data_IF_120114925108
#
_entry.id   IF_120114925108
#
_cell.length_a   1.000
_cell.length_b   1.000
_cell.length_c   1.000
_cell.angle_alpha   90.00
_cell.angle_beta   90.00
_cell.angle_gamma   90.00
#
_symmetry.space_group_name_H-M   'P 1'
#
loop_
_entity.id
_entity.type
_entity.pdbx_description
1 polymer ?
#
# COMPACT_ATOMS: atom_id res chain seq x y z
N UNK A 1 -17.38 38.05 -50.03
CA UNK A 1 -18.36 37.69 -49.22
C UNK A 1 -17.58 36.68 -47.85
N UNK A 2 -18.33 36.93 -46.22
CA UNK A 2 -17.95 36.62 -45.17
C UNK A 2 -16.83 35.72 -45.53
N UNK A 3 -15.57 35.95 -44.27
CA UNK A 3 -15.53 36.08 -43.00
C UNK A 3 -15.14 35.06 -42.05
N UNK A 4 -13.84 34.95 -42.07
CA UNK A 4 -13.16 34.53 -40.33
C UNK A 4 -14.16 34.07 -39.56
N UNK A 5 -14.06 32.59 -39.36
CA UNK A 5 -14.89 32.30 -38.17
C UNK A 5 -13.44 32.48 -36.84
N UNK A 6 -13.78 32.62 -36.00
CA UNK A 6 -12.85 33.48 -34.86
C UNK A 6 -12.75 32.21 -33.63
N UNK A 7 -12.00 31.80 -33.00
CA UNK A 7 -11.36 30.96 -31.77
C UNK A 7 -12.37 31.09 -30.93
N UNK A 8 -12.96 29.95 -30.94
CA UNK A 8 -13.79 29.27 -29.28
C UNK A 8 -12.33 28.83 -28.30
N UNK A 9 -11.86 29.69 -28.13
CA UNK A 9 -11.06 28.88 -26.63
C UNK A 9 -11.66 27.97 -25.67
N UNK A 10 -11.88 27.10 -25.76
CA UNK A 10 -12.31 26.30 -24.14
C UNK A 10 -11.63 27.12 -23.33
N UNK A 11 -11.72 28.20 -22.67
CA UNK A 11 -11.35 28.14 -20.99
C UNK A 11 -11.66 27.15 -20.12
N UNK A 12 -11.11 26.28 -20.09
CA UNK A 12 -11.35 25.30 -19.13
C UNK A 12 -11.55 26.29 -17.43
N UNK A 13 -12.77 26.38 -17.36
CA UNK A 13 -13.38 26.38 -15.71
C UNK A 13 -12.10 25.80 -14.67
N UNK A 14 -10.54 26.54 -14.45
CA UNK A 14 -10.84 25.87 -13.31
C UNK A 14 -11.50 26.37 -12.14
N UNK A 15 -10.99 25.25 -11.04
CA UNK A 15 -12.45 25.24 -9.98
C UNK A 15 -12.02 26.25 -9.40
N UNK A 16 -13.75 26.37 -9.43
CA UNK A 16 -14.52 27.53 -8.29
C UNK A 16 -14.31 27.09 -7.23
N UNK A 17 -13.45 26.64 -6.69
CA UNK A 17 -13.50 25.82 -5.26
C UNK A 17 -12.25 26.82 -4.44
N UNK A 18 -11.68 27.88 -4.35
CA UNK A 18 -11.61 29.04 -4.04
C UNK A 18 -12.57 29.52 -3.28
N UNK A 19 -13.96 29.19 -2.36
CA UNK A 19 -14.96 29.45 -1.56
C UNK A 19 -14.03 30.16 -0.75
N UNK A 20 -14.12 31.45 0.07
CA UNK A 20 -13.20 32.17 0.80
C UNK A 20 -14.00 31.48 2.17
N UNK A 21 -12.84 30.43 2.70
CA UNK A 21 -12.86 30.19 4.27
C UNK A 21 -13.47 31.15 4.70
N UNK A 22 -14.62 31.70 5.21
CA UNK A 22 -15.23 32.63 6.10
C UNK A 22 -14.70 32.73 7.47
N UNK A 23 -14.13 31.72 7.60
CA UNK A 23 -13.84 31.23 9.04
C UNK A 23 -12.13 30.63 8.81
N UNK A 24 -11.12 31.18 9.52
CA UNK A 24 -9.64 30.44 9.73
C UNK A 24 -9.98 28.96 10.60
N UNK A 25 -9.30 27.63 9.59
CA UNK A 25 -9.11 26.65 10.31
C UNK A 25 -9.01 26.69 11.53
N UNK A 26 -9.62 25.60 12.27
CA UNK A 26 -9.52 25.23 13.88
C UNK A 26 -8.32 23.90 14.13
N UNK A 27 -6.70 24.44 14.73
CA UNK A 27 -6.26 23.56 15.03
C UNK A 27 -6.78 22.35 15.51
N UNK A 28 -6.83 21.02 15.48
CA UNK A 28 -7.74 20.04 16.39
C UNK A 28 -6.15 19.18 17.13
N UNK A 29 -5.15 19.34 16.25
CA UNK A 29 -3.87 18.42 16.90
C UNK A 29 -2.52 19.22 16.45
N UNK A 30 -1.30 19.10 16.80
CA UNK A 30 -0.21 19.49 16.37
C UNK A 30 0.28 18.14 15.59
N UNK A 31 1.61 18.46 14.72
CA UNK A 31 2.12 17.40 14.12
C UNK A 31 3.21 17.37 14.79
N UNK A 32 2.96 15.86 15.16
CA UNK A 32 3.49 14.66 16.11
C UNK A 32 5.02 14.33 15.57
N UNK A 33 6.18 14.67 15.93
CA UNK A 33 7.55 14.87 15.26
C UNK A 33 8.12 13.77 16.16
N UNK A 34 9.02 12.40 15.30
CA UNK A 34 9.66 11.27 16.35
C UNK A 34 10.90 11.90 16.17
N UNK A 35 11.52 11.11 16.78
CA UNK A 35 12.74 11.10 17.34
C UNK A 35 14.18 10.12 16.25
N UNK A 36 14.91 10.53 15.46
CA UNK A 36 15.56 9.33 15.14
C UNK A 36 16.52 9.06 15.78
N UNK A 37 16.70 7.38 15.59
CA UNK A 37 17.90 6.73 16.11
C UNK A 37 18.07 5.72 15.15
N UNK A 38 19.47 5.07 15.66
CA UNK A 38 20.00 4.00 14.93
C UNK A 38 19.52 2.97 15.61
N UNK A 39 18.83 2.05 14.84
CA UNK A 39 18.80 0.56 15.46
C UNK A 39 20.50 -0.76 14.90
N UNK A 40 20.73 -1.33 15.41
CA UNK A 40 21.75 -2.63 15.32
C UNK A 40 21.33 -3.55 15.17
N UNK A 41 22.02 -4.22 13.94
CA UNK A 41 21.32 -5.53 13.60
C UNK A 41 22.24 -6.86 13.88
N UNK A 42 22.90 -7.40 13.05
CA UNK A 42 23.19 -8.64 13.52
C UNK A 42 24.79 -8.13 12.62
N UNK A 43 26.02 -8.97 13.33
CA UNK A 43 27.57 -8.86 13.41
C UNK A 43 27.56 -9.91 12.33
N UNK A 44 28.59 -9.60 11.08
CA UNK A 44 29.17 -9.76 10.01
C UNK A 44 30.59 -9.83 9.90
N UNK A 45 31.09 -10.83 9.71
CA UNK A 45 32.27 -11.17 9.12
C UNK A 45 32.64 -10.35 7.63
N UNK A 46 34.02 -9.77 7.37
CA UNK A 46 33.95 -8.86 6.22
C UNK A 46 34.71 -10.21 5.36
N UNK A 47 34.49 -9.84 4.09
CA UNK A 47 35.69 -10.67 3.35
C UNK A 47 35.79 -9.27 2.31
N UNK A 48 36.97 -9.04 1.48
CA UNK A 48 37.54 -7.89 0.59
C UNK A 48 37.92 -8.57 -0.57
N UNK A 49 37.62 -8.16 -1.32
CA UNK A 49 38.59 -8.25 -2.65
C UNK A 49 39.58 -7.74 -3.09
N UNK A 50 40.63 -8.13 -3.12
CA UNK A 50 41.89 -8.01 -3.09
C UNK A 50 43.12 -8.63 -4.20
N UNK A 51 44.07 -8.17 -4.72
CA UNK A 51 44.89 -8.80 -6.49
C UNK A 51 45.52 -10.00 -5.03
N UNK A 52 45.81 -10.90 -6.09
CA UNK A 52 46.49 -11.93 -5.51
C UNK A 52 45.74 -12.84 -3.93
N UNK A 53 44.34 -12.60 -3.90
CA UNK A 53 43.84 -13.84 -3.55
C UNK A 53 43.59 -15.26 -4.40
N UNK A 54 44.43 -16.28 -3.22
CA UNK A 54 44.24 -17.61 -4.07
C UNK A 54 42.92 -18.42 -4.14
N UNK A 55 42.97 -18.50 -5.23
CA UNK A 55 41.12 -19.14 -5.79
C UNK A 55 40.69 -20.16 -5.35
N UNK A 56 41.09 -20.92 -4.51
CA UNK A 56 40.47 -21.46 -3.09
C UNK A 56 39.70 -21.04 -2.23
N UNK A 57 40.18 -19.84 -2.11
CA UNK A 57 39.47 -18.37 -1.24
C UNK A 57 38.61 -17.72 -2.04
N UNK A 58 38.18 -17.70 -2.91
CA UNK A 58 37.28 -16.89 -4.25
C UNK A 58 36.19 -17.53 -4.24
N UNK A 59 35.09 -17.08 -4.15
CA UNK A 59 33.76 -18.20 -4.88
C UNK A 59 33.42 -18.48 -6.17
N UNK A 60 33.06 -19.01 -6.29
CA UNK A 60 32.63 -19.49 -8.15
C UNK A 60 32.42 -18.33 -8.73
N UNK A 61 33.20 -17.88 -9.53
CA UNK A 61 32.78 -16.47 -10.59
C UNK A 61 33.78 -15.61 -10.27
N UNK A 62 34.52 -15.35 -9.17
CA UNK A 62 35.36 -14.40 -8.33
C UNK A 62 34.60 -13.55 -7.51
N UNK A 63 35.44 -12.33 -6.92
CA UNK A 63 35.08 -11.73 -6.38
C UNK A 63 35.78 -10.81 -4.73
N UNK A 64 34.94 -11.34 -3.47
CA UNK A 64 35.73 -11.52 -2.13
C UNK A 64 36.83 -11.90 -2.08
N UNK A 65 37.55 -11.77 -1.00
CA UNK A 65 38.90 -13.16 -0.95
C UNK A 65 38.51 -13.20 0.72
N UNK A 66 37.84 -14.53 0.80
CA UNK A 66 37.64 -15.53 2.23
C UNK A 66 38.88 -15.82 2.99
N UNK A 67 40.57 -15.59 2.44
CA UNK A 67 41.58 -16.63 3.33
C UNK A 67 41.60 -15.85 4.42
N UNK A 68 41.23 -14.79 4.78
CA UNK A 68 41.24 -13.95 6.21
C UNK A 68 40.49 -14.42 7.04
N UNK A 69 39.20 -15.29 6.55
CA UNK A 69 38.11 -16.17 7.38
C UNK A 69 38.43 -17.77 7.43
N UNK A 70 39.52 -17.94 7.36
CA UNK A 70 39.56 -19.55 7.06
C UNK A 70 39.90 -20.08 8.63
N UNK A 71 40.28 -19.22 9.68
CA UNK A 71 40.41 -19.93 11.17
C UNK A 71 39.04 -19.63 12.01
N UNK A 72 37.94 -19.13 10.75
CA UNK A 72 36.72 -18.68 11.41
C UNK A 72 35.52 -19.31 10.89
N UNK A 73 35.47 -20.04 9.40
CA UNK A 73 34.73 -20.89 8.31
C UNK A 73 34.71 -22.27 9.23
N UNK A 74 33.22 -22.65 9.58
CA UNK A 74 33.04 -23.85 9.63
C UNK A 74 32.16 -24.88 9.00
N UNK A 75 31.67 -25.63 8.92
CA UNK A 75 31.14 -26.62 8.08
C UNK A 75 29.29 -26.29 8.44
N UNK A 76 29.26 -25.38 9.21
CA UNK A 76 27.95 -24.80 9.03
C UNK A 76 28.22 -22.99 8.52
N UNK A 77 26.74 -22.61 7.20
CA UNK A 77 27.02 -21.52 6.98
C UNK A 77 27.34 -20.79 7.33
N UNK A 78 27.60 -19.58 7.42
CA UNK A 78 27.55 -18.28 7.94
C UNK A 78 27.28 -17.15 7.09
N UNK A 79 26.87 -15.97 7.74
CA UNK A 79 26.47 -14.99 6.68
C UNK A 79 27.55 -13.96 6.85
N UNK A 80 28.38 -13.44 5.77
CA UNK A 80 29.63 -12.62 5.70
C UNK A 80 29.29 -11.59 4.87
N UNK A 81 29.35 -10.29 4.73
CA UNK A 81 29.66 -9.43 3.88
C UNK A 81 31.04 -9.11 2.71
N UNK A 82 30.62 -9.09 1.64
CA UNK A 82 31.76 -9.20 0.59
C UNK A 82 31.43 -7.82 0.44
N UNK A 83 32.64 -6.89 0.34
CA UNK A 83 33.12 -5.81 -0.25
C UNK A 83 33.92 -5.84 -1.52
N UNK A 84 33.84 -5.02 -2.02
CA UNK A 84 34.65 -4.98 -3.51
C UNK A 84 35.58 -4.17 -3.57
N UNK A 85 35.25 -3.66 -2.39
CA UNK A 85 36.74 -2.23 -2.11
C UNK A 85 37.07 -2.39 -1.07
N UNK A 86 38.07 -2.23 -0.46
CA UNK A 86 38.15 -1.60 1.14
C UNK A 86 37.82 -0.43 1.67
N UNK A 87 37.06 -0.98 3.28
CA UNK A 87 36.62 0.01 3.37
C UNK A 87 37.26 0.57 4.91
N UNK A 88 37.24 1.88 5.67
CA UNK A 88 37.89 2.05 6.59
C UNK A 88 37.19 1.97 8.02
N UNK A 89 37.49 1.63 9.20
CA UNK A 89 37.05 1.29 10.18
C UNK A 89 36.10 3.21 10.63
N UNK A 90 34.40 2.95 11.47
CA UNK A 90 33.58 3.99 11.20
C UNK A 90 33.03 4.30 10.15
N UNK A 91 33.67 3.42 8.76
CA UNK A 91 32.72 3.82 7.31
C UNK A 91 31.41 3.15 7.85
N UNK A 92 30.44 3.76 7.42
CA UNK A 92 29.13 3.06 7.09
C UNK A 92 28.68 2.63 5.36
N UNK A 93 28.54 1.50 5.17
CA UNK A 93 28.45 1.09 3.70
C UNK A 93 27.07 0.88 3.59
N UNK A 94 26.49 1.94 2.55
CA UNK A 94 25.04 1.92 1.81
C UNK A 94 25.43 2.48 0.71
N UNK A 95 24.81 1.49 -0.34
CA UNK A 95 25.76 1.40 -1.67
C UNK A 95 24.69 0.32 -2.35
N UNK A 96 24.44 0.34 -3.83
CA UNK A 96 24.52 -0.95 -4.41
C UNK A 96 24.50 -1.87 -4.20
N UNK A 97 23.65 -2.92 -4.01
CA UNK A 97 23.66 -4.67 -3.50
C UNK A 97 24.12 -5.02 -4.78
N UNK A 98 25.28 -5.95 -4.67
CA UNK A 98 25.47 -6.90 -6.12
C UNK A 98 26.72 -6.54 -6.80
N UNK A 99 27.10 -4.81 -6.49
CA UNK A 99 28.27 -4.19 -7.32
C UNK A 99 28.90 -3.25 -6.45
N UNK A 100 28.03 -2.74 -4.90
CA UNK A 100 29.30 -1.76 -4.14
C UNK A 100 29.50 -3.22 -3.05
N UNK A 101 28.67 -4.41 -2.42
CA UNK A 101 29.04 -4.86 -1.79
C UNK A 101 28.08 -6.36 -2.24
N UNK A 102 27.96 -7.18 -1.66
CA UNK A 102 26.83 -8.19 -1.70
C UNK A 102 27.25 -9.05 -0.41
N UNK A 103 26.10 -9.94 0.42
CA UNK A 103 25.92 -10.96 1.51
C UNK A 103 26.24 -11.97 0.71
N UNK A 104 27.14 -13.18 1.23
CA UNK A 104 27.49 -14.52 1.31
C UNK A 104 27.09 -15.47 2.13
N UNK A 105 26.23 -16.60 1.66
CA UNK A 105 26.71 -17.45 2.84
C UNK A 105 27.97 -18.94 2.82
N UNK A 106 28.74 -18.64 3.79
CA UNK A 106 30.21 -19.28 3.23
C UNK A 106 30.64 -20.33 4.90
N UNK A 107 30.58 -20.98 3.92
CA UNK A 107 31.35 -22.56 4.93
C UNK A 107 32.59 -23.13 4.45
N UNK A 108 33.06 -24.27 4.98
CA UNK A 108 34.31 -24.95 4.88
C UNK A 108 33.57 -26.44 4.70
N UNK A 109 33.32 -26.94 3.35
CA UNK A 109 33.17 -28.64 3.18
C UNK A 109 34.16 -29.42 2.59
N UNK A 110 34.28 -30.15 3.06
CA UNK A 110 35.42 -31.16 2.66
C UNK A 110 36.61 -30.02 3.07
N UNK A 111 36.77 -29.80 3.34
CA UNK A 111 38.59 -28.32 3.32
C UNK A 111 38.40 -27.43 2.62
N UNK A 112 37.41 -27.30 1.19
CA UNK A 112 37.41 -26.17 0.62
C UNK A 112 35.82 -25.18 1.04
N UNK A 113 36.09 -24.09 0.37
CA UNK A 113 35.30 -22.83 0.47
C UNK A 113 34.45 -23.29 -0.14
N UNK A 114 33.06 -23.28 0.50
CA UNK A 114 31.72 -22.94 -0.57
C UNK A 114 30.86 -21.73 -0.08
N UNK A 115 31.07 -20.71 -0.77
CA UNK A 115 30.37 -19.17 -0.47
C UNK A 115 29.58 -18.92 -1.95
N UNK A 116 28.31 -19.21 -1.26
CA UNK A 116 27.40 -18.24 -2.07
C UNK A 116 27.08 -17.28 -2.17
N UNK A 117 26.65 -16.38 -3.08
CA UNK A 117 26.30 -14.68 -3.25
C UNK A 117 24.23 -15.05 -2.89
N UNK A 118 24.30 -14.72 -1.67
CA UNK A 118 22.89 -14.33 -1.67
C UNK A 118 22.05 -13.54 -2.76
N UNK A 119 21.20 -14.22 -3.34
CA UNK A 119 20.10 -13.38 -4.57
C UNK A 119 20.18 -12.15 -4.05
N UNK A 120 19.57 -12.23 -3.05
CA UNK A 120 18.80 -10.34 -2.13
C UNK A 120 19.50 -10.50 -0.77
N UNK A 121 19.56 -9.11 -0.53
CA UNK A 121 19.72 -8.49 1.13
C UNK A 121 18.80 -8.77 2.31
N UNK A 122 19.87 -9.75 2.97
CA UNK A 122 18.78 -10.21 4.26
C UNK A 122 19.69 -9.55 5.03
N UNK A 123 18.89 -8.93 6.36
CA UNK A 123 19.47 -8.58 7.61
C UNK A 123 18.84 -9.28 8.87
N UNK A 124 19.63 -8.73 9.93
CA UNK A 124 19.18 -9.35 11.64
C UNK A 124 18.60 -8.12 12.26
N UNK A 125 18.80 -7.03 11.50
CA UNK A 125 17.91 -5.73 11.64
C UNK A 125 16.38 -5.77 12.50
N UNK A 126 15.93 -5.62 13.72
CA UNK A 126 14.37 -5.81 14.42
C UNK A 126 14.40 -4.34 14.77
N UNK A 127 13.44 -3.91 14.11
CA UNK A 127 13.02 -2.28 13.92
C UNK A 127 12.24 -2.44 15.25
N UNK A 128 11.81 -1.75 16.68
CA UNK A 128 10.54 -1.53 17.19
C UNK A 128 9.67 -1.02 16.91
N UNK A 129 8.16 -1.38 16.96
CA UNK A 129 6.97 -1.12 16.75
C UNK A 129 6.62 0.44 16.72
N UNK A 130 7.41 0.68 17.36
CA UNK A 130 6.85 2.25 17.74
C UNK A 130 8.03 3.14 16.57
N UNK A 131 8.44 2.71 15.90
CA UNK A 131 9.80 2.86 14.99
C UNK A 131 9.47 3.13 13.61
N UNK A 132 9.80 3.53 12.55
CA UNK A 132 9.08 4.07 10.69
C UNK A 132 10.90 3.73 10.40
N UNK A 133 10.83 3.18 9.47
CA UNK A 133 12.14 3.35 8.13
C UNK A 133 11.98 5.01 7.47
N UNK A 134 13.21 5.58 7.48
CA UNK A 134 12.89 6.89 6.71
C UNK A 134 13.00 7.14 5.05
N UNK A 135 12.85 8.22 4.66
CA UNK A 135 13.17 7.43 3.32
C UNK A 135 14.28 7.38 2.82
N UNK A 136 14.83 6.62 2.04
CA UNK A 136 15.93 6.27 1.30
C UNK A 136 17.05 5.73 2.25
N UNK A 137 16.88 5.36 3.52
CA UNK A 137 17.27 4.86 4.39
C UNK A 137 17.03 3.26 4.65
N UNK A 138 17.77 2.61 3.69
CA UNK A 138 18.11 0.80 4.04
C UNK A 138 18.79 0.70 4.96
N UNK A 139 18.78 -0.58 5.23
CA UNK A 139 20.08 -1.30 5.92
C UNK A 139 21.48 -0.85 5.40
N UNK A 140 22.33 -0.19 6.34
CA UNK A 140 23.56 -0.51 5.65
C UNK A 140 24.40 -1.24 6.99
N UNK A 141 25.99 -1.27 6.39
CA UNK A 141 27.13 -1.87 7.33
C UNK A 141 27.81 -1.23 8.01
N UNK A 142 28.15 -0.62 9.02
CA UNK A 142 28.72 0.35 9.78
C UNK A 142 30.30 -0.50 10.41
N UNK A 143 31.48 -0.23 9.71
CA UNK A 143 32.99 -1.09 9.36
C UNK A 143 33.11 -0.76 11.14
N UNK A 144 33.41 -2.08 11.94
CA UNK A 144 33.96 -1.95 13.19
C UNK A 144 35.26 -2.63 13.45
N UNK A 145 36.41 -2.26 14.58
CA UNK A 145 37.67 -3.42 14.82
C UNK A 145 36.88 -3.65 16.35
N UNK A 146 37.40 -5.19 16.05
CA UNK A 146 37.15 -6.01 17.14
C UNK A 146 38.05 -7.33 17.55
N UNK A 147 38.81 -7.08 18.44
CA UNK A 147 39.87 -7.83 18.23
C UNK A 147 40.77 -8.01 17.36
N UNK A 148 41.47 -6.67 16.75
CA UNK A 148 42.11 -6.31 15.67
C UNK A 148 41.82 -7.47 14.09
N UNK A 149 40.42 -7.43 14.52
CA UNK A 149 39.66 -8.07 13.32
C UNK A 149 38.39 -6.63 12.90
N UNK A 150 38.62 -6.58 11.61
CA UNK A 150 37.17 -5.95 10.92
C UNK A 150 36.15 -7.19 11.29
N UNK A 151 35.06 -6.39 11.45
CA UNK A 151 33.71 -6.56 11.34
C UNK A 151 32.54 -5.62 10.95
N UNK A 152 31.41 -5.86 10.33
CA UNK A 152 30.50 -5.00 10.15
C UNK A 152 29.43 -5.17 11.09
N UNK A 153 28.48 -4.49 11.35
CA UNK A 153 27.61 -4.60 12.64
C UNK A 153 26.27 -3.73 11.84
N UNK A 154 25.22 -4.15 11.40
CA UNK A 154 23.95 -3.92 10.72
C UNK A 154 23.59 -3.05 11.10
N UNK A 155 22.95 -1.58 10.19
CA UNK A 155 22.69 -0.50 10.94
C UNK A 155 21.54 -0.11 9.98
N UNK A 156 20.32 0.47 10.46
CA UNK A 156 19.17 1.33 10.05
C UNK A 156 19.40 2.28 10.71
N UNK A 157 18.82 3.72 10.08
CA UNK A 157 18.08 4.69 10.75
C UNK A 157 16.88 4.89 10.63
N UNK A 158 16.29 5.23 11.73
CA UNK A 158 14.89 5.33 12.03
C UNK A 158 14.20 6.67 12.91
N UNK A 159 13.07 6.50 12.38
CA UNK A 159 12.26 7.56 13.31
C UNK A 159 11.22 6.46 13.87
N UNK A 160 11.44 6.82 15.59
CA UNK A 160 10.41 6.59 16.49
C UNK A 160 9.49 7.28 16.83
N UNK A 161 8.26 7.36 17.71
CA UNK A 161 7.50 7.76 18.20
C UNK A 161 6.68 9.17 17.27
N UNK A 162 6.89 8.83 15.88
CA UNK A 162 6.49 9.95 15.16
C UNK A 162 7.10 9.68 13.62
N UNK A 163 7.26 11.22 13.09
CA UNK A 163 7.35 11.21 11.62
C UNK A 163 8.83 12.32 11.55
N UNK A 164 9.89 12.04 10.71
CA UNK A 164 10.91 12.78 10.79
C UNK A 164 10.46 14.35 10.64
N UNK A 165 11.80 15.10 11.56
CA UNK A 165 11.35 16.79 11.19
C UNK A 165 11.74 17.12 9.62
N UNK A 166 12.37 16.30 9.09
CA UNK A 166 12.97 16.30 7.51
C UNK A 166 12.47 15.47 6.92
N UNK A 167 11.83 15.27 6.33
CA UNK A 167 11.09 14.18 5.20
C UNK A 167 11.26 13.58 4.61
N UNK A 168 12.88 14.52 3.77
CA UNK A 168 13.67 13.93 2.70
C UNK A 168 15.45 13.82 3.18
N UNK A 169 15.35 14.14 4.83
CA UNK A 169 16.67 14.11 5.73
C UNK A 169 17.47 14.90 5.10
N UNK A 170 18.65 15.18 5.37
CA UNK A 170 19.87 14.22 6.03
C UNK A 170 18.95 14.04 7.50
N UNK A 171 19.26 12.67 7.84
CA UNK A 171 18.68 12.18 8.90
C UNK A 171 20.11 12.15 9.99
N UNK A 172 19.90 12.53 11.28
CA UNK A 172 21.06 12.55 12.28
C UNK A 172 20.52 11.18 13.12
N UNK A 173 20.87 10.56 13.75
CA UNK A 173 20.80 9.56 15.15
C UNK A 173 20.78 10.30 16.11
N UNK A 174 19.77 10.48 17.38
CA UNK A 174 20.15 11.14 18.68
C UNK A 174 20.25 9.75 19.46
N UNK A 175 21.12 10.26 20.29
CA UNK A 175 20.89 9.30 21.57
C UNK A 175 22.05 8.00 21.20
N UNK A 176 21.81 6.83 22.32
CA UNK A 176 22.69 5.57 21.45
C UNK A 176 21.87 4.63 20.93
N UNK A 177 22.62 3.86 20.25
CA UNK A 177 21.36 2.93 19.33
C UNK A 177 20.72 2.01 19.71
N UNK A 178 19.85 1.28 19.48
CA UNK A 178 19.00 0.50 19.91
C UNK A 178 19.40 -1.11 19.55
N UNK A 179 19.78 -1.42 20.39
CA UNK A 179 20.33 -2.52 20.16
C UNK A 179 19.12 -4.16 19.88
N UNK A 180 19.89 -4.64 19.05
CA UNK A 180 19.21 -6.24 19.20
C UNK A 180 18.31 -6.91 20.42
N UNK A 181 17.07 -7.77 20.10
CA UNK A 181 16.18 -7.83 21.34
C UNK A 181 15.51 -7.01 21.94
N UNK A 182 14.97 -6.63 21.64
CA UNK A 182 14.01 -5.33 22.35
C UNK A 182 12.75 -6.03 22.44
N UNK A 183 12.07 -5.53 23.22
CA UNK A 183 10.49 -6.07 23.13
C UNK A 183 9.40 -5.58 22.03
N UNK A 184 8.75 -6.10 21.49
CA UNK A 184 7.88 -5.37 20.46
C UNK A 184 8.44 -4.88 19.26
N UNK A 185 8.96 -5.84 18.22
CA UNK A 185 9.58 -5.44 17.35
C UNK A 185 8.82 -5.79 16.02
N UNK A 186 8.84 -5.23 14.89
CA UNK A 186 8.50 -5.53 13.74
C UNK A 186 9.40 -6.99 12.91
N UNK A 187 8.53 -6.88 11.91
CA UNK A 187 9.45 -7.91 11.10
C UNK A 187 11.02 -7.72 10.87
N UNK A 188 12.20 -9.02 10.58
CA UNK A 188 13.43 -8.42 10.28
C UNK A 188 13.36 -7.39 9.15
N UNK A 189 14.33 -6.51 9.10
CA UNK A 189 14.05 -6.06 8.00
C UNK A 189 15.11 -6.85 6.97
N UNK A 190 14.26 -7.18 5.95
CA UNK A 190 15.03 -7.95 4.75
C UNK A 190 14.19 -7.85 3.45
N UNK A 191 14.82 -8.39 2.31
CA UNK A 191 14.11 -8.36 1.10
C UNK A 191 13.72 -10.49 0.57
N UNK A 192 12.85 -10.25 0.41
CA UNK A 192 12.30 -11.60 0.06
C UNK A 192 11.47 -12.04 -1.53
N UNK A 193 11.75 -12.90 -2.19
CA UNK A 193 11.08 -13.53 -3.20
C UNK A 193 9.89 -14.34 -2.51
N UNK A 194 8.42 -14.23 -2.17
CA UNK A 194 7.55 -14.64 -2.39
C UNK A 194 6.60 -15.32 -2.95
N UNK A 195 6.57 -16.61 -3.05
CA UNK A 195 6.20 -17.00 -3.98
C UNK A 195 4.94 -18.28 -3.57
N UNK A 196 3.96 -17.86 -5.12
CA UNK A 196 2.32 -18.54 -4.26
C UNK A 196 2.36 -20.41 -4.48
N UNK A 197 1.13 -20.14 -4.49
CA UNK A 197 0.82 -22.14 -4.81
C UNK A 197 1.21 -22.46 -6.38
N UNK A 198 1.85 -23.10 -6.83
CA UNK A 198 1.91 -23.92 -8.18
C UNK A 198 0.97 -23.77 -8.77
N UNK A 199 0.40 -23.63 -10.15
CA UNK A 199 -1.11 -23.20 -10.70
C UNK A 199 -0.67 -24.34 -12.02
N UNK A 200 -1.42 -24.60 -12.58
CA UNK A 200 -1.86 -25.33 -14.05
C UNK A 200 -1.48 -24.05 -15.03
N UNK A 201 -0.86 -24.26 -15.99
CA UNK A 201 -0.59 -23.29 -17.08
C UNK A 201 -1.26 -24.15 -18.40
N UNK A 202 -1.69 -23.19 -19.26
CA UNK A 202 -2.16 -23.26 -20.56
C UNK A 202 -1.22 -22.63 -21.32
N UNK A 203 -0.48 -23.26 -22.41
CA UNK A 203 0.80 -22.86 -23.83
C UNK A 203 0.27 -22.80 -24.98
N UNK A 204 0.64 -21.86 -25.86
CA UNK A 204 0.42 -21.59 -26.98
C UNK A 204 1.67 -22.09 -27.94
N UNK A 205 1.52 -22.49 -29.16
CA UNK A 205 2.68 -22.58 -29.76
C UNK A 205 3.44 -24.04 -30.06
N UNK A 206 2.64 -25.11 -28.98
CA UNK A 206 3.17 -26.31 -28.96
C UNK A 206 2.24 -27.59 -29.70
N UNK A 207 2.47 -28.00 -30.28
CA UNK A 207 1.57 -29.34 -30.69
C UNK A 207 1.16 -29.98 -29.61
N UNK A 208 -0.36 -30.25 -29.77
CA UNK A 208 -0.83 -30.46 -28.36
C UNK A 208 -2.31 -31.44 -29.11
N UNK A 209 -2.18 -32.85 -27.85
CA UNK A 209 -3.41 -33.70 -28.46
C UNK A 209 -4.90 -33.12 -28.36
N UNK A 210 -5.79 -33.45 -29.06
CA UNK A 210 -6.69 -32.48 -29.33
C UNK A 210 -7.74 -32.87 -27.65
N UNK A 211 -7.59 -34.31 -26.94
CA UNK A 211 -8.04 -34.25 -25.39
C UNK A 211 -7.56 -33.39 -24.71
N UNK A 212 -6.38 -32.78 -24.74
CA UNK A 212 -5.93 -31.55 -23.81
C UNK A 212 -5.70 -30.14 -24.23
N UNK A 213 -6.61 -30.25 -25.80
CA UNK A 213 -6.89 -28.52 -26.69
C UNK A 213 -8.12 -28.30 -25.80
N UNK A 214 -7.85 -26.29 -25.37
CA UNK A 214 -8.65 -25.52 -25.22
C UNK A 214 -8.90 -24.75 -26.10
N UNK A 215 -9.96 -23.82 -26.47
CA UNK A 215 -10.43 -22.69 -27.17
C UNK A 215 -9.42 -22.66 -28.29
N UNK A 216 -8.89 -24.75 -29.29
CA UNK A 216 -8.50 -24.94 -30.61
C UNK A 216 -7.12 -24.62 -30.12
N UNK A 217 -6.32 -23.09 -29.76
CA UNK A 217 -5.15 -22.74 -29.95
C UNK A 217 -3.94 -22.94 -28.41
N UNK A 218 -4.55 -23.41 -27.31
CA UNK A 218 -4.01 -23.69 -26.07
C UNK A 218 -3.56 -25.45 -25.45
N UNK A 219 -3.07 -25.21 -25.07
CA UNK A 219 -2.39 -26.87 -25.24
C UNK A 219 -2.73 -26.52 -23.12
N UNK A 220 -3.47 -27.37 -22.52
CA UNK A 220 -3.27 -27.56 -20.99
C UNK A 220 -2.87 -29.20 -20.50
N UNK A 221 -2.47 -29.25 -21.29
CA UNK A 221 -2.34 -31.08 -21.40
C UNK A 221 -2.00 -31.47 -19.56
N UNK A 222 -1.13 -30.42 -18.70
CA UNK A 222 -1.12 -31.15 -16.90
C UNK A 222 -2.90 -30.75 -16.62
N UNK A 223 -3.87 -29.77 -16.38
CA UNK A 223 -4.39 -29.87 -15.58
C UNK A 223 -5.90 -30.50 -16.48
N UNK A 224 -5.45 -30.91 -17.94
CA UNK A 224 -6.84 -31.64 -18.40
C UNK A 224 -6.65 -33.09 -17.65
N UNK A 225 -5.06 -33.84 -17.42
CA UNK A 225 -4.58 -34.70 -16.82
C UNK A 225 -5.21 -35.06 -15.66
N UNK A 226 -4.69 -33.81 -15.02
CA UNK A 226 -5.46 -33.72 -13.48
C UNK A 226 -6.49 -34.26 -12.64
N UNK A 227 -7.82 -33.39 -13.88
CA UNK A 227 -8.92 -34.04 -13.86
C UNK A 227 -9.49 -34.89 -14.51
N UNK A 228 -8.96 -35.31 -15.44
CA UNK A 228 -8.88 -37.17 -15.80
C UNK A 228 -8.90 -38.24 -14.70
N UNK A 229 -7.79 -37.37 -13.94
CA UNK A 229 -7.78 -38.96 -13.14
C UNK A 229 -8.16 -38.48 -11.39
N UNK A 230 -8.74 -37.48 -11.33
CA UNK A 230 -9.36 -36.59 -10.15
C UNK A 230 -10.94 -36.60 -10.86
N UNK A 231 -12.03 -37.73 -10.47
CA UNK A 231 -13.60 -37.63 -11.10
C UNK A 231 -13.91 -36.71 -10.24
N UNK A 232 -13.88 -36.92 -8.71
CA UNK A 232 -14.48 -35.88 -7.91
C UNK A 232 -14.52 -34.33 -7.95
N UNK A 233 -13.22 -34.22 -8.70
CA UNK A 233 -13.17 -32.60 -9.00
C UNK A 233 -14.06 -31.96 -10.10
N UNK A 234 -14.47 -30.99 -9.89
CA UNK A 234 -15.58 -30.24 -11.16
C UNK A 234 -14.71 -29.24 -11.78
N UNK A 235 -14.08 -28.52 -11.42
CA UNK A 235 -13.48 -27.52 -11.76
C UNK A 235 -11.82 -27.01 -11.05
N UNK A 236 -11.28 -26.49 -12.12
CA UNK A 236 -9.86 -26.19 -11.37
C UNK A 236 -9.16 -24.54 -11.90
N UNK A 237 -8.75 -23.77 -10.75
CA UNK A 237 -8.25 -22.53 -11.61
C UNK A 237 -6.52 -22.69 -12.36
N UNK A 238 -6.67 -22.13 -13.85
CA UNK A 238 -5.94 -22.79 -14.91
C UNK A 238 -5.67 -21.07 -15.41
N UNK A 239 -4.18 -21.11 -15.31
CA UNK A 239 -3.26 -19.70 -15.93
C UNK A 239 -3.03 -20.40 -17.64
N UNK A 240 -3.23 -19.52 -18.74
CA UNK A 240 -3.25 -19.51 -20.12
C UNK A 240 -2.20 -18.37 -20.22
N UNK A 241 -0.94 -18.29 -20.91
CA UNK A 241 -0.01 -17.99 -21.68
C UNK A 241 -0.66 -16.94 -22.99
N UNK A 242 -0.24 -15.68 -22.44
CA UNK A 242 -0.63 -15.41 -24.32
C UNK A 242 -0.11 -16.04 -25.31
N UNK A 243 0.86 -15.74 -25.45
CA UNK A 243 2.17 -16.64 -26.08
C UNK A 243 2.99 -17.98 -25.69
N UNK A 244 4.03 -18.55 -26.76
CA UNK A 244 4.60 -19.72 -26.72
C UNK A 244 5.78 -18.94 -25.62
N UNK A 245 5.91 -20.22 -24.45
CA UNK A 245 6.66 -19.68 -23.17
C UNK A 245 7.54 -21.31 -23.03
N UNK A 246 8.62 -20.78 -21.98
CA UNK A 246 9.57 -21.94 -21.49
C UNK A 246 9.84 -21.75 -20.51
N UNK A 247 10.56 -23.41 -19.69
CA UNK A 247 10.97 -23.02 -18.55
C UNK A 247 11.74 -21.90 -18.17
N UNK A 248 11.52 -21.76 -17.09
CA UNK A 248 12.69 -20.40 -16.67
C UNK A 248 11.70 -18.73 -17.17
N UNK A 249 10.84 -18.88 -18.04
CA UNK A 249 10.21 -17.85 -18.50
C UNK A 249 9.41 -16.89 -17.30
N UNK A 250 9.50 -15.31 -17.36
CA UNK A 250 8.85 -14.70 -16.13
C UNK A 250 8.27 -14.01 -17.48
N UNK A 251 6.52 -14.20 -16.51
CA UNK A 251 5.57 -13.42 -17.61
C UNK A 251 4.91 -12.17 -16.54
N UNK A 252 4.95 -11.20 -17.25
CA UNK A 252 3.64 -10.49 -16.86
C UNK A 252 2.59 -10.35 -16.59
N UNK A 253 1.44 -9.70 -15.15
CA UNK A 253 0.03 -9.58 -15.64
C UNK A 253 -0.49 -9.56 -17.24
N UNK A 254 -0.20 -8.82 -18.00
CA UNK A 254 -0.47 -8.53 -19.29
C UNK A 254 -0.07 -9.49 -20.24
N UNK A 255 0.26 -10.76 -20.29
CA UNK A 255 1.31 -11.72 -20.94
C UNK A 255 0.19 -12.64 -20.73
N UNK A 256 -0.09 -12.88 -19.56
CA UNK A 256 -1.43 -13.99 -18.85
C UNK A 256 -2.74 -13.29 -19.15
N UNK A 257 -3.85 -15.04 -18.97
CA UNK A 257 -5.15 -14.87 -18.54
C UNK A 257 -5.06 -15.78 -17.30
N UNK A 258 -6.45 -15.22 -16.71
CA UNK A 258 -6.80 -16.19 -15.63
C UNK A 258 -8.16 -17.07 -16.41
N UNK A 259 -8.46 -18.56 -16.18
CA UNK A 259 -9.42 -18.92 -16.39
C UNK A 259 -9.47 -20.20 -15.38
N UNK A 260 -11.26 -20.39 -15.53
CA UNK A 260 -11.57 -21.56 -14.75
C UNK A 260 -11.58 -22.73 -15.61
N UNK A 261 -11.24 -23.65 -15.17
CA UNK A 261 -11.36 -24.97 -16.33
C UNK A 261 -12.37 -25.93 -15.70
N UNK A 262 -13.49 -26.61 -16.64
CA UNK A 262 -14.28 -27.09 -16.31
C UNK A 262 -14.79 -27.99 -17.30
N UNK A 263 -15.37 -29.36 -16.90
CA UNK A 263 -15.75 -30.76 -17.21
C UNK A 263 -16.77 -30.14 -18.33
N UNK A 264 -17.28 -30.61 -19.28
CA UNK A 264 -18.38 -31.05 -20.03
C UNK A 264 -18.65 -32.17 -20.90
N UNK A 265 -19.63 -32.88 -19.99
CA UNK A 265 -19.86 -33.76 -20.58
C UNK A 265 -18.90 -34.91 -20.43
N UNK A 266 -19.21 -36.47 -20.74
CA UNK A 266 -18.15 -37.35 -20.35
C UNK A 266 -16.54 -36.82 -20.25
N UNK A 267 -16.23 -36.60 -21.48
CA UNK A 267 -14.75 -36.58 -22.02
C UNK A 267 -14.68 -34.99 -22.30
N UNK A 268 -15.09 -34.32 -22.11
CA UNK A 268 -15.12 -33.06 -22.96
C UNK A 268 -14.37 -31.64 -21.31
N UNK A 269 -13.86 -30.54 -22.18
CA UNK A 269 -13.64 -29.47 -21.10
C UNK A 269 -13.25 -28.12 -21.58
N UNK A 270 -14.18 -27.37 -20.80
CA UNK A 270 -14.32 -26.05 -21.18
C UNK A 270 -13.24 -25.13 -19.95
N UNK A 271 -12.48 -23.91 -20.78
CA UNK A 271 -12.00 -22.99 -20.06
C UNK A 271 -12.98 -21.47 -20.01
N UNK A 272 -12.92 -21.38 -19.30
CA UNK A 272 -14.20 -19.91 -18.88
C UNK A 272 -13.27 -18.67 -18.00
N UNK A 273 -13.09 -17.57 -19.12
CA UNK A 273 -12.38 -16.63 -18.58
C UNK A 273 -12.82 -15.61 -16.79
N UNK A 274 -12.22 -15.57 -16.16
CA UNK A 274 -12.33 -15.24 -14.66
C UNK A 274 -12.72 -13.52 -15.14
N UNK A 275 -13.92 -13.19 -14.08
CA UNK A 275 -14.18 -11.90 -13.59
C UNK A 275 -13.51 -10.81 -12.95
N UNK A 276 -12.66 -12.22 -12.29
CA UNK A 276 -11.70 -11.18 -11.22
C UNK A 276 -10.58 -11.77 -10.97
N UNK A 277 -9.50 -11.39 -11.16
CA UNK A 277 -8.03 -12.01 -11.10
C UNK A 277 -7.97 -12.31 -9.76
N UNK A 278 -7.75 -13.28 -9.65
CA UNK A 278 -7.58 -14.39 -8.13
C UNK A 278 -5.40 -14.30 -7.84
N UNK A 279 -5.37 -13.78 -7.07
CA UNK A 279 -3.60 -14.21 -6.80
C UNK A 279 -4.04 -14.90 -5.38
N UNK A 280 -2.71 -15.91 -5.19
CA UNK A 280 -2.60 -16.94 -4.77
C UNK A 280 -1.10 -16.41 -3.69
N UNK A 281 -0.72 -15.47 -4.17
CA UNK A 281 0.36 -14.88 -3.23
C UNK A 281 -0.40 -14.46 -2.34
N UNK A 282 0.67 -15.34 -1.18
CA UNK A 282 -0.09 -14.55 0.56
C UNK A 282 0.83 -13.88 0.81
N UNK A 283 0.34 -12.57 1.28
CA UNK A 283 1.32 -11.97 1.99
C UNK A 283 2.00 -12.41 3.43
N UNK A 284 3.40 -12.15 3.52
CA UNK A 284 4.19 -12.32 4.81
C UNK A 284 3.77 -11.24 5.46
N UNK A 285 3.53 -11.96 6.95
CA UNK A 285 3.39 -10.41 8.20
C UNK A 285 4.48 -9.51 8.24
N UNK A 286 4.30 -7.59 7.83
CA UNK A 286 5.50 -7.27 8.26
C UNK A 286 6.47 -7.14 6.87
N UNK A 287 5.75 -7.65 6.05
CA UNK A 287 6.43 -7.30 4.79
C UNK A 287 5.13 -6.74 3.54
N UNK A 288 5.40 -6.12 3.11
CA UNK A 288 4.86 -5.16 1.75
C UNK A 288 5.59 -5.96 0.01
N UNK A 289 4.55 -6.17 -1.02
CA UNK A 289 4.90 -5.98 -2.08
C UNK A 289 5.70 -4.78 -2.97
N UNK A 290 6.78 -4.99 -3.45
CA UNK A 290 7.62 -4.02 -3.83
C UNK A 290 7.24 -3.60 -5.01
N UNK A 291 6.99 -4.62 -6.04
CA UNK A 291 6.77 -5.13 -7.56
C UNK A 291 5.39 -5.33 -7.71
N UNK A 292 4.92 -5.58 -8.63
CA UNK A 292 3.39 -6.48 -9.43
C UNK A 292 3.96 -7.51 -9.46
N UNK A 293 3.13 -8.50 -9.16
CA UNK A 293 2.99 -9.96 -9.62
C UNK A 293 3.58 -10.39 -11.00
N UNK A 294 4.59 -11.54 -10.75
CA UNK A 294 4.76 -11.92 -11.96
C UNK A 294 4.76 -13.35 -11.77
N UNK A 295 5.05 -13.85 -13.10
CA UNK A 295 4.58 -15.16 -13.19
C UNK A 295 5.54 -16.20 -13.87
N UNK A 296 6.53 -17.13 -13.10
CA UNK A 296 7.79 -17.69 -13.20
C UNK A 296 7.24 -19.08 -13.81
N UNK A 297 7.28 -19.33 -14.97
CA UNK A 297 6.97 -20.71 -15.48
C UNK A 297 7.71 -21.72 -15.21
N UNK A 298 7.40 -22.98 -14.63
CA UNK A 298 8.38 -24.22 -14.05
C UNK A 298 7.90 -25.36 -15.00
N UNK A 299 8.96 -26.39 -15.31
CA UNK A 299 8.69 -27.46 -15.89
C UNK A 299 8.55 -28.41 -14.79
N UNK A 300 7.48 -29.17 -14.75
CA UNK A 300 7.08 -30.60 -14.00
C UNK A 300 6.98 -31.68 -14.96
N UNK A 301 7.11 -32.36 -14.01
CA UNK A 301 6.89 -34.09 -15.28
C UNK A 301 6.20 -34.35 -16.08
N UNK A 302 4.71 -33.99 -16.46
CA UNK A 302 3.65 -33.92 -17.37
C UNK A 302 3.35 -32.40 -17.97
N UNK A 303 4.36 -31.55 -17.99
CA UNK A 303 4.54 -30.40 -18.64
C UNK A 303 4.67 -28.95 -17.90
N UNK A 304 4.39 -28.33 -18.57
CA UNK A 304 4.67 -26.72 -17.64
C UNK A 304 3.70 -26.22 -17.00
N UNK A 305 4.50 -25.68 -16.08
CA UNK A 305 3.49 -25.04 -14.53
C UNK A 305 3.79 -23.88 -14.38
N UNK A 306 3.11 -22.42 -13.66
CA UNK A 306 3.24 -21.72 -13.45
C UNK A 306 2.94 -21.17 -12.08
N UNK A 307 3.67 -20.10 -11.24
CA UNK A 307 3.70 -20.13 -9.80
C UNK A 307 4.06 -18.41 -9.64
N UNK A 308 2.74 -18.08 -9.09
CA UNK A 308 3.15 -16.40 -8.83
C UNK A 308 4.52 -16.06 -8.32
N UNK A 309 5.00 -15.08 -8.30
CA UNK A 309 6.35 -14.54 -7.43
C UNK A 309 6.09 -13.09 -7.32
N UNK A 310 6.32 -12.34 -6.15
CA UNK A 310 6.79 -10.68 -5.91
C UNK A 310 7.82 -10.64 -5.09
N UNK A 311 8.90 -9.65 -5.35
CA UNK A 311 9.58 -9.01 -4.74
C UNK A 311 8.85 -8.75 -3.57
N UNK A 312 9.32 -8.93 -2.43
CA UNK A 312 8.53 -7.94 -1.28
C UNK A 312 9.85 -7.54 -0.06
N UNK A 313 9.73 -6.29 0.48
CA UNK A 313 10.40 -5.77 1.58
C UNK A 313 9.77 -5.83 3.04
N UNK A 314 10.65 -6.07 3.81
CA UNK A 314 10.31 -7.11 5.37
C UNK A 314 10.67 -5.64 6.06
N UNK A 315 9.85 -5.71 7.16
CA UNK A 315 10.82 -4.57 8.59
C UNK A 315 9.67 -3.96 8.68
N UNK A 316 10.17 -2.46 8.85
CA UNK A 316 9.59 -1.16 9.58
C UNK A 316 8.84 -0.49 8.55
N UNK A 317 7.38 -0.48 8.64
CA UNK A 317 6.86 0.67 7.35
C UNK A 317 7.88 2.08 7.15
N UNK A 318 6.92 2.72 6.23
CA UNK A 318 7.98 4.07 6.21
C UNK A 318 7.45 5.32 7.12
N UNK A 319 8.11 6.05 7.12
CA UNK A 319 7.76 6.98 8.49
C UNK A 319 6.41 7.74 7.72
N UNK A 320 5.27 7.84 8.66
CA UNK A 320 4.74 8.63 8.19
C UNK A 320 4.99 9.96 8.09
N UNK A 321 4.44 11.08 7.03
CA UNK A 321 5.08 12.48 6.95
C UNK A 321 4.47 13.15 8.40
N UNK A 322 5.08 14.12 9.16
CA UNK A 322 4.26 14.53 10.49
C UNK A 322 3.39 15.44 9.67
N UNK A 323 1.63 16.07 10.50
CA UNK A 323 1.09 16.54 9.96
C UNK A 323 -0.16 17.05 10.85
N UNK A 324 0.26 18.78 11.17
CA UNK A 324 -1.37 19.04 11.69
C UNK A 324 -2.16 18.56 11.27
N UNK A 325 -3.32 18.37 12.09
CA UNK A 325 -5.07 18.44 11.86
C UNK A 325 -5.94 19.65 12.14
N UNK A 326 -6.39 20.26 11.14
CA UNK A 326 -7.40 21.22 11.36
C UNK A 326 -8.53 20.67 11.07
N UNK A 327 -9.48 21.74 11.84
CA UNK A 327 -10.97 21.43 11.37
C UNK A 327 -11.15 22.79 10.42
N UNK A 328 -11.39 22.44 8.94
CA UNK A 328 -11.68 22.88 7.78
C UNK A 328 -13.33 22.95 7.80
N UNK A 329 -13.60 24.08 6.71
CA UNK A 329 -15.02 25.03 7.11
C UNK A 329 -15.30 24.42 5.66
N UNK A 330 -16.65 24.14 4.86
CA UNK A 330 -17.08 24.04 3.91
C UNK A 330 -18.35 24.84 3.61
N UNK A 331 -19.04 24.49 2.51
CA UNK A 331 -20.32 25.33 2.44
C UNK A 331 -21.56 25.03 3.30
N UNK A 332 -22.28 25.83 3.54
CA UNK A 332 -23.49 26.69 4.62
C UNK A 332 -24.63 26.10 3.72
N UNK A 333 -25.65 24.86 4.62
CA UNK A 333 -26.35 24.03 3.94
C UNK A 333 -27.55 25.13 5.01
N UNK A 334 -29.12 24.92 4.69
CA UNK A 334 -30.28 25.21 5.09
C UNK A 334 -30.25 24.02 6.18
N UNK A 335 -30.45 24.53 7.44
CA UNK A 335 -31.27 23.79 8.41
C UNK A 335 -33.09 23.90 8.75
N UNK A 336 -33.48 22.10 8.51
CA UNK A 336 -34.70 22.39 8.93
C UNK A 336 -34.92 22.06 10.26
N UNK A 337 -35.44 22.37 11.32
CA UNK A 337 -35.78 21.77 12.45
C UNK A 337 -37.02 20.87 12.53
N UNK A 338 -37.20 20.01 12.67
CA UNK A 338 -38.33 18.48 12.73
C UNK A 338 -38.76 17.84 14.34
N UNK A 339 -37.99 18.61 14.94
CA UNK A 339 -37.48 17.95 16.30
C UNK A 339 -39.03 17.99 17.00
N UNK A 340 -40.26 18.69 16.90
CA UNK A 340 -41.01 18.68 17.61
C UNK A 340 -42.18 17.69 17.32
N UNK A 341 -42.30 16.69 16.84
CA UNK A 341 -43.28 16.13 15.77
C UNK A 341 -43.14 14.56 15.51
N UNK A 342 -44.68 13.85 16.52
CA UNK A 342 -44.68 12.49 16.51
C UNK A 342 -43.97 12.07 14.80
N UNK A 343 -43.72 10.88 14.31
CA UNK A 343 -43.88 10.17 13.27
C UNK A 343 -42.57 10.53 11.99
N UNK A 344 -42.21 9.44 11.60
CA UNK A 344 -41.10 9.81 10.69
C UNK A 344 -40.96 10.74 9.43
N UNK A 345 -40.54 11.49 9.42
CA UNK A 345 -40.35 12.26 8.24
C UNK A 345 -40.24 11.65 6.95
N UNK A 346 -39.15 10.69 7.02
CA UNK A 346 -38.80 10.28 5.98
C UNK A 346 -40.15 8.98 5.15
N UNK A 347 -40.89 9.30 5.81
CA UNK A 347 -42.25 8.60 5.61
C UNK A 347 -43.91 9.56 5.09
N UNK A 348 -43.39 10.49 5.12
CA UNK A 348 -44.04 11.88 5.50
C UNK A 348 -45.73 11.71 6.43
N UNK A 349 -45.00 10.71 7.65
CA UNK A 349 -45.69 10.72 8.99
C UNK A 349 -46.19 11.73 9.46
N UNK A 350 -45.23 13.01 9.36
CA UNK A 350 -44.83 13.97 10.02
C UNK A 350 -45.37 15.33 9.33
N UNK A 351 -45.44 16.48 10.19
CA UNK A 351 -45.32 18.18 9.50
C UNK A 351 -44.14 18.74 8.99
N UNK A 352 -43.10 18.21 8.94
CA UNK A 352 -41.73 18.13 8.74
C UNK A 352 -41.91 18.32 7.04
N UNK A 353 -42.36 17.87 6.42
CA UNK A 353 -42.29 18.08 4.75
C UNK A 353 -43.18 19.61 4.58
N UNK A 354 -43.88 19.76 5.31
CA UNK A 354 -44.66 21.65 5.15
C UNK A 354 -43.74 22.42 5.62
N UNK A 355 -42.70 22.11 6.79
CA UNK A 355 -41.73 23.06 6.78
C UNK A 355 -40.38 23.22 5.83
N UNK A 356 -39.95 22.01 4.92
CA UNK A 356 -39.06 21.85 4.41
C UNK A 356 -39.63 22.61 3.03
N UNK A 357 -40.95 22.51 2.48
CA UNK A 357 -41.96 23.18 1.51
C UNK A 357 -42.03 24.71 2.06
N UNK A 358 -42.32 25.13 2.93
CA UNK A 358 -42.10 26.55 3.59
C UNK A 358 -40.95 27.26 3.27
N UNK A 359 -39.63 26.16 3.32
CA UNK A 359 -38.29 26.91 3.32
C UNK A 359 -37.93 26.97 1.80
N UNK A 360 -38.12 26.19 1.36
CA UNK A 360 -37.67 26.23 -0.22
C UNK A 360 -38.70 27.45 -1.04
N UNK A 361 -40.12 27.72 -0.59
CA UNK A 361 -40.55 29.06 -1.21
C UNK A 361 -40.08 30.52 -0.56
N UNK A 362 -39.50 30.29 0.75
CA UNK A 362 -38.88 31.55 1.87
C UNK A 362 -37.88 31.84 0.52
N UNK A 363 -36.63 31.16 0.39
CA UNK A 363 -35.37 30.65 -0.03
C UNK A 363 -35.98 31.16 -1.85
N UNK A 364 -36.93 31.13 -2.23
CA UNK A 364 -37.31 31.32 -3.44
C UNK A 364 -36.69 30.52 -4.88
N UNK A 365 -36.21 28.80 -4.29
CA UNK A 365 -35.16 28.29 -4.84
C UNK A 365 -36.32 27.12 -5.28
N UNK A 366 -36.02 26.21 -6.34
CA UNK A 366 -36.88 25.15 -6.80
C UNK A 366 -36.18 23.60 -6.33
N UNK A 367 -35.19 23.83 -6.10
CA UNK A 367 -34.48 22.75 -5.02
C UNK A 367 -33.25 22.81 -4.28
N UNK A 368 -33.05 22.11 -3.14
CA UNK A 368 -32.17 22.33 -2.62
C UNK A 368 -31.81 21.16 -1.84
N UNK A 369 -30.11 21.30 -1.22
CA UNK A 369 -29.94 20.29 0.09
C UNK A 369 -30.00 20.89 0.84
N UNK A 370 -30.80 20.20 2.01
CA UNK A 370 -30.81 20.83 3.30
C UNK A 370 -30.78 19.66 4.36
N UNK A 371 -29.73 20.05 5.77
CA UNK A 371 -29.82 19.49 7.09
C UNK A 371 -31.32 19.35 7.46
N UNK A 372 -31.84 18.12 7.73
CA UNK A 372 -32.88 18.23 8.87
C UNK A 372 -32.43 17.79 10.09
N UNK A 373 -32.55 18.23 11.02
CA UNK A 373 -32.35 17.97 12.61
C UNK A 373 -33.68 17.37 13.14
N UNK A 374 -33.60 15.97 13.61
CA UNK A 374 -34.09 15.05 14.13
C UNK A 374 -34.57 15.69 15.82
N UNK A 375 -33.34 16.37 16.28
CA UNK A 375 -33.35 16.76 17.74
C UNK A 375 -33.19 18.41 17.44
N UNK A 376 -33.17 19.12 18.15
CA UNK A 376 -33.33 20.50 18.75
C UNK A 376 -32.18 21.05 19.07
N UNK A 377 -31.51 21.53 18.02
CA UNK A 377 -30.06 22.15 17.94
C UNK A 377 -29.93 23.22 18.17
N UNK A 378 -28.57 23.89 18.46
CA UNK A 378 -28.40 25.10 18.94
C UNK A 378 -27.32 26.07 18.02
N UNK A 379 -26.99 27.12 17.91
CA UNK A 379 -25.59 27.79 17.05
C UNK A 379 -24.46 27.09 18.01
N UNK A 380 -23.37 26.32 17.38
CA UNK A 380 -22.62 25.83 18.19
C UNK A 380 -22.70 24.31 18.29
N UNK A 381 -23.85 24.16 17.79
CA UNK A 381 -23.53 22.55 18.32
C UNK A 381 -23.14 21.95 16.86
N UNK A 382 -22.41 20.74 17.18
CA UNK A 382 -21.61 19.80 15.85
C UNK A 382 -22.45 18.42 15.79
N UNK A 383 -23.10 17.96 14.64
CA UNK A 383 -24.13 17.05 13.74
C UNK A 383 -23.23 16.51 13.27
N UNK A 384 -22.50 15.65 13.98
CA UNK A 384 -22.25 14.17 13.47
C UNK A 384 -22.41 12.66 13.65
N UNK A 385 -22.25 11.88 12.98
CA UNK A 385 -22.73 10.29 13.76
C UNK A 385 -22.45 10.13 15.37
N UNK A 386 -23.59 9.93 15.83
CA UNK A 386 -23.33 9.80 17.17
C UNK A 386 -23.20 11.01 17.88
N UNK A 387 -23.28 12.43 17.84
CA UNK A 387 -23.86 13.37 18.51
C UNK A 387 -25.23 13.25 18.89
N UNK A 388 -25.26 13.94 20.05
CA UNK A 388 -26.80 14.15 20.76
C UNK A 388 -27.54 14.60 20.07
N UNK A 389 -27.82 15.64 19.48
CA UNK A 389 -28.23 16.40 17.68
C UNK A 389 -28.38 15.32 16.62
N UNK A 390 -29.43 14.50 16.21
CA UNK A 390 -29.73 13.53 15.61
C UNK A 390 -29.69 14.20 14.26
N UNK A 391 -29.84 14.20 12.77
CA UNK A 391 -29.58 14.85 11.66
C UNK A 391 -29.78 13.93 10.60
N UNK A 392 -30.41 14.84 9.69
CA UNK A 392 -29.93 13.94 8.28
C UNK A 392 -30.15 14.70 6.86
N UNK A 393 -29.28 14.17 6.13
CA UNK A 393 -29.22 14.97 4.66
C UNK A 393 -30.15 14.56 3.58
N UNK A 394 -31.00 15.72 3.21
CA UNK A 394 -32.23 15.66 2.27
C UNK A 394 -31.76 16.52 0.88
N UNK A 395 -32.06 15.82 -0.63
CA UNK A 395 -32.33 16.78 -1.54
C UNK A 395 -33.63 16.65 -1.88
N UNK A 396 -33.89 17.60 -1.81
CA UNK A 396 -35.20 18.18 -1.76
C UNK A 396 -36.20 18.92 -2.92
N UNK A 397 -36.70 18.56 -3.11
CA UNK A 397 -37.27 19.13 -5.38
C UNK A 397 -38.66 19.59 -4.94
N UNK A 398 -39.01 20.70 -5.51
CA UNK A 398 -39.83 21.84 -5.62
C UNK A 398 -41.03 21.75 -6.80
N UNK A 399 -41.78 20.83 -7.55
CA UNK A 399 -42.60 20.76 -8.79
C UNK A 399 -42.88 22.10 -8.90
N UNK A 400 -43.31 22.22 -10.30
CA UNK A 400 -44.27 23.57 -10.81
C UNK A 400 -45.38 23.30 -10.59
N UNK A 401 -45.95 22.26 -10.28
CA UNK A 401 -47.15 22.27 -9.48
C UNK A 401 -47.38 22.49 -7.72
N UNK A 402 -46.54 22.49 -7.30
CA UNK A 402 -45.74 22.68 -5.68
C UNK A 402 -46.27 21.31 -4.73
N UNK A 403 -45.66 20.08 -5.54
CA UNK A 403 -45.86 19.00 -5.06
C UNK A 403 -44.06 18.73 -4.69
N UNK A 404 -43.47 18.13 -3.32
CA UNK A 404 -42.65 18.51 -2.65
C UNK A 404 -42.00 16.61 -2.84
N UNK A 405 -40.83 16.57 -3.45
CA UNK A 405 -40.13 15.55 -3.28
C UNK A 405 -38.51 15.25 -2.94
N UNK A 406 -38.20 14.34 -1.94
CA UNK A 406 -37.62 14.37 -1.11
C UNK A 406 -37.06 13.08 -0.93
N UNK A 407 -35.84 13.14 -0.87
CA UNK A 407 -34.36 12.02 -1.48
C UNK A 407 -33.79 11.88 0.27
N UNK A 408 -33.62 11.30 0.81
CA UNK A 408 -33.04 11.14 1.72
C UNK A 408 -31.16 10.44 1.36
N UNK A 409 -30.46 11.31 1.56
CA UNK A 409 -28.95 11.51 1.52
C UNK A 409 -28.31 10.51 2.33
N UNK A 410 -28.41 8.92 2.06
CA UNK A 410 -28.12 7.79 3.64
C UNK A 410 -26.37 7.98 3.66
N UNK A 411 -25.39 8.65 3.02
CA UNK A 411 -23.85 9.03 2.65
C UNK A 411 -23.38 10.01 1.88
N UNK A 412 -23.87 11.29 3.23
CA UNK A 412 -23.61 12.37 2.61
C UNK A 412 -21.89 12.64 2.95
N UNK A 413 -21.37 12.70 2.16
CA UNK A 413 -19.80 13.46 2.20
C UNK A 413 -19.99 15.01 2.52
N UNK A 414 -19.15 15.77 3.33
CA UNK A 414 -18.96 17.15 3.11
C UNK A 414 -17.57 17.38 1.82
N UNK A 415 -18.20 18.57 1.28
CA UNK A 415 -17.11 18.93 0.53
C UNK A 415 -16.49 19.95 1.03
N UNK A 416 -15.53 19.38 1.75
CA UNK A 416 -14.55 20.81 2.33
C UNK A 416 -12.81 20.85 1.65
N UNK A 417 -12.64 21.57 1.51
CA UNK A 417 -10.98 22.14 0.83
C UNK A 417 -10.39 22.78 1.90
N UNK A 418 -8.79 22.35 1.82
CA UNK A 418 -7.97 23.21 1.96
C UNK A 418 -6.48 22.77 1.25
N UNK A 419 -5.89 23.88 0.87
CA UNK A 419 -4.44 23.50 0.19
C UNK A 419 -3.79 22.71 1.07
N UNK A 420 -2.70 22.23 0.10
CA UNK A 420 -1.91 21.37 0.17
C UNK A 420 -2.33 19.90 1.61
N UNK A 421 -3.56 19.60 1.67
CA UNK A 421 -3.84 19.16 2.79
C UNK A 421 -4.97 18.04 2.50
N UNK A 422 -5.21 16.89 2.91
CA UNK A 422 -6.15 15.67 2.82
C UNK A 422 -6.97 15.08 3.56
N UNK A 423 -8.19 14.90 3.24
CA UNK A 423 -9.20 14.85 4.12
C UNK A 423 -8.49 13.45 5.33
N UNK A 424 -8.86 13.54 6.55
CA UNK A 424 -8.03 12.58 7.60
C UNK A 424 -9.41 11.70 6.80
N UNK A 425 -8.32 10.40 7.17
CA UNK A 425 -9.01 9.22 6.35
C UNK A 425 -9.71 7.88 8.01
N UNK A 426 -9.93 7.78 7.88
CA UNK A 426 -10.45 6.66 9.32
C UNK A 426 -10.70 7.51 10.66
N UNK A 427 -10.40 8.97 10.77
CA UNK A 427 -10.46 9.40 11.61
C UNK A 427 -11.76 9.19 12.59
N UNK A 428 -11.92 9.93 14.16
CA UNK A 428 -13.30 9.37 14.47
C UNK A 428 -14.38 9.78 14.23
N UNK A 429 -15.65 9.90 14.31
CA UNK A 429 -16.68 10.16 13.96
C UNK A 429 -16.99 11.97 14.09
N UNK A 430 -16.05 12.31 15.10
CA UNK A 430 -16.33 13.61 15.36
C UNK A 430 -15.88 14.49 13.89
N UNK A 431 -15.06 13.76 13.33
CA UNK A 431 -13.91 14.36 12.31
C UNK A 431 -14.59 14.75 11.18
N UNK A 432 -15.81 14.59 10.71
CA UNK A 432 -17.26 15.39 9.68
C UNK A 432 -18.15 15.70 9.43
N UNK A 433 -18.66 16.79 9.55
CA UNK A 433 -20.07 16.71 9.13
C UNK A 433 -20.05 17.88 9.72
N UNK A 434 -21.60 18.70 10.17
CA UNK A 434 -22.10 20.26 10.13
C UNK A 434 -21.49 20.46 11.77
N UNK A 435 -21.34 21.61 11.83
CA UNK A 435 -21.63 23.12 12.92
C UNK A 435 -22.76 24.08 12.75
N UNK A 436 -23.64 24.18 13.65
CA UNK A 436 -24.44 25.16 13.44
C UNK A 436 -24.34 26.22 13.63
N UNK A 437 -24.20 27.31 12.78
CA UNK A 437 -23.96 28.38 12.90
C UNK A 437 -24.80 29.37 12.84
N UNK A 438 -24.76 30.78 13.07
CA UNK A 438 -25.46 31.98 12.64
C UNK A 438 -24.88 33.04 11.39
N UNK A 439 -25.87 32.68 10.33
CA UNK A 439 -25.07 33.50 9.26
C UNK A 439 -26.16 34.07 8.40
N UNK A 440 -26.02 35.34 7.83
CA UNK A 440 -26.96 36.26 7.19
C UNK A 440 -28.06 36.62 8.97
N UNK A 441 -28.31 36.12 9.64
CA UNK A 441 -29.49 36.30 10.89
C UNK A 441 -30.05 34.75 10.99
N UNK A 442 -29.85 33.92 9.79
CA UNK A 442 -30.78 32.72 10.22
C UNK A 442 -29.78 31.42 10.94
N UNK A 443 -30.25 30.22 11.14
CA UNK A 443 -29.32 28.98 11.74
C UNK A 443 -28.90 28.52 10.21
N UNK A 444 -27.94 27.91 10.10
CA UNK A 444 -27.44 27.17 9.19
C UNK A 444 -26.59 26.00 9.55
N UNK A 445 -26.23 24.78 8.67
CA UNK A 445 -25.44 23.64 8.90
C UNK A 445 -23.88 23.98 8.20
N UNK A 446 -23.31 24.67 8.62
CA UNK A 446 -21.80 24.57 8.03
C UNK A 446 -21.21 23.22 8.19
N UNK A 447 -20.79 23.01 6.88
CA UNK A 447 -20.02 21.20 6.69
C UNK A 447 -18.34 21.99 7.37
N UNK A 448 -17.91 20.88 8.31
CA UNK A 448 -16.96 20.57 8.53
C UNK A 448 -16.18 19.30 7.95
N UNK A 449 -14.80 19.38 8.23
CA UNK A 449 -13.83 18.37 8.42
C UNK A 449 -12.99 18.57 8.43
N UNK A 450 -11.73 17.33 9.11
CA UNK A 450 -10.81 17.29 9.78
C UNK A 450 -9.77 16.82 8.87
N UNK A 451 -8.84 18.24 8.40
CA UNK A 451 -7.73 17.67 7.30
C UNK A 451 -6.21 17.54 7.60
N UNK A 452 -5.81 16.92 7.23
CA UNK A 452 -4.26 16.78 7.86
C UNK A 452 -3.54 17.11 6.83
N UNK A 453 -2.74 17.99 7.25
CA UNK A 453 -1.74 19.13 6.93
C UNK A 453 -0.24 18.71 6.91
N UNK A 454 0.67 17.70 5.59
CA UNK A 454 1.67 17.77 5.84
C UNK A 454 2.95 18.95 6.50
N UNK A 455 3.31 18.68 7.20
CA UNK A 455 4.60 19.42 7.62
C UNK A 455 5.68 19.47 7.11
N UNK A 456 6.55 20.35 6.55
CA UNK A 456 7.58 20.00 5.71
C UNK A 456 8.57 21.05 5.77
#
# INVERSE_FOLDING_TARGET
MWKYLIAAAVVAAAPLAAMAQSTSPKLIREAEFGVVREVEGGKLMIAVARDGCPAAWQPAGGGPCFDTLKAKLTASPMRVLGLYRAANAGQRIAGRYGSDFALFSASIENGALVAQRLELPTSDVTVPTNCYRLNGEGVGYVITVQNGSNLAYESQIVSCDGGPETPQGPYYPEGDAILPGSTGVHHRTEELMVWGSVRYLAITGVTCDKVYQLRKTWCARPAVSYLQNNPGEKELDLIAARGPVNAGDWLTEKQVDQWVLKRKGKDGFKADSRWVNKSFLNGVAGCWSTEAVGWNVGQRGDGLYITEGAHHACGAPKAPVPAAVYEAYGRELEVVDCAERRGDWRKGESGCPDRIKAQLLDMKVGDATVVVLNEHGRVGDYLHPGSYVSYDVANVRLSKEGVLDIDVVYSYAPSVYMSNCSPMNGGPQESRGFVLVRSLGVNRAREYQWMECPVY
#
